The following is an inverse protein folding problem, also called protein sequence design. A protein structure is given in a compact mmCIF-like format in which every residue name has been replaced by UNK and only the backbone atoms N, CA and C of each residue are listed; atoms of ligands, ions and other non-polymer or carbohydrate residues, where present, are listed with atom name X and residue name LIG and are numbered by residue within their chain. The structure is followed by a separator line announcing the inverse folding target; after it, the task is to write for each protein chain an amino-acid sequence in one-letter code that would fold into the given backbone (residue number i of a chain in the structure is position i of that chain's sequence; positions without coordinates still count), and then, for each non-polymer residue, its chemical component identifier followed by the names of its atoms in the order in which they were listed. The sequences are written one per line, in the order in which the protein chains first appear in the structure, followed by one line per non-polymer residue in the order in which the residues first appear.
data_IF_712182776553
#
_entry.id   IF_712182776553
#
_cell.length_a   1.000
_cell.length_b   1.000
_cell.length_c   1.000
_cell.angle_alpha   90.00
_cell.angle_beta   90.00
_cell.angle_gamma   90.00
#
_symmetry.space_group_name_H-M   'P 1'
#
loop_
_entity.id
_entity.type
_entity.pdbx_description
1 polymer ?
#
# COMPACT_ATOMS: atom_id res chain seq x y z
N UNK A 1 -19.50 -7.32 -3.70
CA UNK A 1 -18.27 -7.53 -4.74
C UNK A 1 -17.41 -8.79 -4.37
N UNK A 2 -16.75 -8.81 -3.29
CA UNK A 2 -16.19 -10.17 -3.06
C UNK A 2 -16.96 -11.29 -2.69
N UNK A 3 -18.42 -11.67 -2.92
CA UNK A 3 -19.52 -12.73 -3.03
C UNK A 3 -20.08 -12.81 -4.71
N UNK A 4 -20.08 -11.42 -4.89
CA UNK A 4 -20.06 -11.55 -6.87
C UNK A 4 -19.59 -12.02 -7.42
N UNK A 5 -17.51 -11.96 -6.89
CA UNK A 5 -16.77 -12.61 -7.21
C UNK A 5 -16.20 -13.72 -7.36
N UNK A 6 -16.61 -14.29 -5.79
CA UNK A 6 -16.15 -15.68 -5.50
C UNK A 6 -15.45 -15.33 -4.68
N UNK A 7 -14.74 -14.00 -4.15
CA UNK A 7 -13.60 -14.36 -3.43
C UNK A 7 -13.55 -13.69 -1.79
N UNK A 8 -12.92 -13.92 -1.24
CA UNK A 8 -12.61 -13.23 0.26
C UNK A 8 -12.61 -11.92 0.37
N UNK A 9 -12.83 -11.34 1.56
CA UNK A 9 -12.61 -10.19 1.68
C UNK A 9 -11.34 -9.91 1.94
N UNK A 10 -10.81 -10.59 2.51
CA UNK A 10 -9.37 -10.35 3.03
C UNK A 10 -8.22 -10.45 1.60
N UNK A 11 -8.69 -11.31 0.59
CA UNK A 11 -8.01 -11.33 -0.86
C UNK A 11 -7.88 -9.74 -1.03
N UNK A 12 -9.00 -9.45 -1.29
CA UNK A 12 -9.23 -7.76 -1.85
C UNK A 12 -8.54 -6.56 -1.03
N UNK A 13 -8.50 -7.21 0.16
CA UNK A 13 -7.42 -6.06 1.21
C UNK A 13 -6.53 -6.39 1.06
N UNK A 14 -5.75 -7.40 0.77
CA UNK A 14 -4.46 -8.14 0.15
C UNK A 14 -3.73 -7.41 -0.90
N UNK A 15 -5.07 -7.83 -2.03
CA UNK A 15 -4.87 -7.59 -3.70
C UNK A 15 -4.48 -5.79 -3.71
N UNK A 16 -5.62 -5.19 -2.68
CA UNK A 16 -5.31 -3.19 -2.47
C UNK A 16 -4.16 -3.43 -2.29
N UNK A 17 -3.68 -3.89 -0.99
CA UNK A 17 -2.46 -3.37 -0.05
C UNK A 17 -1.12 -3.75 -1.12
N UNK A 18 -1.01 -4.54 -2.05
CA UNK A 18 0.18 -5.30 -3.10
C UNK A 18 0.14 -4.26 -4.05
N UNK A 19 -1.34 -3.74 -4.91
CA UNK A 19 -1.02 -2.37 -5.73
C UNK A 19 -0.75 -1.27 -4.72
N UNK A 20 -1.20 -0.68 -3.99
CA UNK A 20 -0.57 0.50 -2.93
C UNK A 20 1.05 0.16 -3.12
N UNK A 21 1.47 -0.98 -2.51
CA UNK A 21 3.02 -1.08 -1.63
C UNK A 21 3.17 -0.77 -3.00
N UNK A 22 2.84 -1.64 -4.34
CA UNK A 22 3.68 -1.50 -5.60
C UNK A 22 3.71 -0.04 -6.58
N UNK A 23 2.74 0.61 -5.84
CA UNK A 23 2.76 2.11 -6.77
C UNK A 23 4.21 2.84 -5.53
N UNK A 24 3.97 2.45 -3.88
CA UNK A 24 5.01 3.50 -3.79
C UNK A 24 6.11 3.44 -4.01
N UNK A 25 6.74 1.68 -3.98
CA UNK A 25 7.95 1.64 -4.34
C UNK A 25 8.28 1.25 -5.89
N UNK A 26 7.31 1.90 -6.53
CA UNK A 26 7.94 1.27 -8.00
C UNK A 26 8.28 0.18 -8.20
N UNK A 27 7.61 -0.87 -7.64
CA UNK A 27 7.85 -2.77 -8.32
C UNK A 27 6.46 -3.04 -8.42
N UNK A 28 7.10 -4.29 -9.57
CA UNK A 28 5.91 -4.68 -9.98
C UNK A 28 5.63 -6.23 -9.38
N UNK A 29 6.57 -6.57 -8.16
CA UNK A 29 6.68 -7.95 -7.76
C UNK A 29 6.91 -7.29 -6.04
N UNK A 30 5.91 -7.51 -5.37
CA UNK A 30 5.95 -6.87 -4.24
C UNK A 30 5.74 -8.43 -2.76
N UNK A 31 5.97 -8.22 -1.78
CA UNK A 31 5.91 -9.17 -0.91
C UNK A 31 5.27 -8.51 0.18
N UNK A 32 4.78 -8.81 1.18
CA UNK A 32 4.10 -8.54 2.63
C UNK A 32 4.06 -9.54 3.24
N UNK A 33 4.20 -9.39 4.92
CA UNK A 33 3.38 -10.62 5.61
C UNK A 33 1.93 -10.62 5.59
N UNK A 34 1.20 -11.51 5.93
CA UNK A 34 -0.22 -11.61 6.20
C UNK A 34 -0.17 -12.48 7.72
N UNK A 35 -1.32 -11.95 8.30
CA UNK A 35 -1.51 -13.20 9.60
C UNK A 35 -2.57 -13.88 9.04
N UNK A 36 -2.75 -14.81 9.37
CA UNK A 36 -3.44 -15.83 9.48
C UNK A 36 -3.76 -16.72 10.50
N UNK A 37 -4.85 -17.29 10.32
CA UNK A 37 -5.41 -17.97 11.55
C UNK A 37 -4.73 -19.36 11.71
N UNK A 38 -4.19 -19.91 10.79
CA UNK A 38 -3.38 -21.39 11.18
C UNK A 38 -3.87 -22.62 11.37
N UNK A 39 -5.09 -22.70 11.26
CA UNK A 39 -6.77 -23.53 11.11
C UNK A 39 -6.98 -24.26 9.81
N UNK A 40 -6.30 -25.17 9.69
CA UNK A 40 -6.47 -26.08 8.53
C UNK A 40 -7.79 -26.92 8.70
N UNK A 41 -8.96 -26.87 8.11
CA UNK A 41 -10.39 -27.04 7.75
C UNK A 41 -10.21 -28.57 7.70
N UNK A 42 -9.25 -29.31 7.41
CA UNK A 42 -9.28 -30.46 7.51
C UNK A 42 -9.36 -31.48 8.95
N UNK A 43 -8.87 -30.64 10.06
CA UNK A 43 -9.12 -30.44 11.37
C UNK A 43 -10.71 -30.28 12.29
N UNK A 44 -11.43 -31.40 12.24
CA UNK A 44 -12.50 -31.05 12.71
C UNK A 44 -12.34 -30.93 13.90
N UNK A 45 -13.50 -29.45 13.98
CA UNK A 45 -13.10 -28.47 15.52
C UNK A 45 -12.47 -27.87 15.67
N UNK A 46 -11.58 -27.50 14.92
CA UNK A 46 -10.36 -26.66 14.89
C UNK A 46 -10.45 -25.19 14.68
N UNK A 47 -11.95 -24.81 14.58
CA UNK A 47 -12.00 -23.51 14.88
C UNK A 47 -12.48 -23.29 16.26
N UNK A 48 -12.84 -24.52 16.98
CA UNK A 48 -13.23 -24.06 18.69
C UNK A 48 -11.78 -24.42 19.77
N UNK A 49 -10.82 -25.00 19.17
CA UNK A 49 -9.58 -25.19 19.59
C UNK A 49 -8.75 -23.92 19.82
N UNK A 50 -8.13 -24.25 21.26
CA UNK A 50 -7.60 -22.97 22.19
C UNK A 50 -6.10 -23.05 22.11
N UNK A 51 -5.41 -23.02 21.75
CA UNK A 51 -3.57 -22.37 21.17
C UNK A 51 -3.26 -21.57 20.59
N UNK A 52 -1.94 -21.76 20.04
CA UNK A 52 -1.34 -20.86 19.02
C UNK A 52 -1.05 -21.25 17.91
N UNK A 53 -2.19 -20.93 17.12
CA UNK A 53 -2.20 -21.15 15.57
C UNK A 53 -2.17 -20.25 14.90
N UNK A 54 -2.14 -18.64 15.13
CA UNK A 54 -1.99 -17.67 14.37
C UNK A 54 -0.19 -18.18 13.54
N UNK A 55 -0.25 -17.65 12.58
CA UNK A 55 1.12 -17.84 11.46
C UNK A 55 1.19 -16.74 10.63
N UNK A 56 2.36 -16.26 10.11
CA UNK A 56 2.63 -15.26 9.49
C UNK A 56 3.53 -15.52 8.46
N UNK A 57 2.50 -15.48 7.11
CA UNK A 57 2.92 -15.89 5.89
C UNK A 57 3.42 -15.26 4.83
N UNK A 58 4.41 -14.66 4.14
CA UNK A 58 4.92 -13.88 2.95
C UNK A 58 3.32 -14.29 2.19
N UNK A 59 2.82 -12.70 1.27
CA UNK A 59 2.41 -12.84 0.16
C UNK A 59 3.43 -12.17 -0.84
N UNK A 60 3.23 -12.93 -1.93
CA UNK A 60 3.64 -12.07 -3.60
C UNK A 60 2.63 -11.61 -4.28
N UNK A 61 2.66 -10.98 -4.42
CA UNK A 61 2.07 -10.16 -5.81
C UNK A 61 2.51 -9.62 -6.65
N UNK A 62 2.32 -10.36 -7.95
CA UNK A 62 3.18 -9.55 -9.44
C UNK A 62 2.38 -9.15 -9.60
N UNK A 63 2.49 -7.71 -10.01
CA UNK A 63 1.79 -6.69 -10.63
C UNK A 63 2.26 -6.56 -11.70
N UNK A 64 0.91 -6.63 -12.81
CA UNK A 64 0.93 -6.60 -14.33
C UNK A 64 0.09 -5.41 -15.41
N UNK A 65 0.85 -4.43 -15.72
CA UNK A 65 0.05 -3.46 -16.24
C UNK A 65 -0.75 -3.00 -16.41
N UNK A 66 -0.82 -4.02 -17.74
CA UNK A 66 -2.06 -4.53 -18.55
C UNK A 66 -3.19 -5.06 -17.56
N UNK A 67 -3.35 -6.09 -16.79
CA UNK A 67 -3.96 -6.74 -16.35
C UNK A 67 -5.41 -5.82 -15.47
N UNK A 68 -6.16 -6.06 -15.29
CA UNK A 68 -7.39 -5.42 -14.74
C UNK A 68 -7.51 -5.82 -13.17
N UNK A 69 -7.70 -4.40 -12.44
CA UNK A 69 -7.79 -5.00 -11.02
C UNK A 69 -8.58 -6.16 -10.40
N UNK A 70 -9.70 -6.06 -11.51
CA UNK A 70 -10.22 -7.66 -11.11
C UNK A 70 -10.11 -8.87 -11.43
N UNK A 71 -9.37 -9.30 -12.60
CA UNK A 71 -8.52 -10.20 -12.80
C UNK A 71 -7.53 -10.68 -11.75
N UNK A 72 -6.88 -9.49 -11.82
CA UNK A 72 -5.61 -9.61 -10.59
C UNK A 72 -6.12 -9.57 -8.88
N UNK A 73 -7.20 -9.52 -8.56
CA UNK A 73 -8.17 -10.12 -7.18
C UNK A 73 -8.75 -11.47 -7.43
N UNK A 74 -9.10 -12.03 -8.56
CA UNK A 74 -9.10 -13.54 -9.23
C UNK A 74 -7.67 -14.42 -9.31
N UNK A 75 -6.90 -13.80 -9.53
CA UNK A 75 -5.42 -14.40 -9.78
C UNK A 75 -4.58 -14.52 -8.24
N UNK A 76 -5.06 -13.43 -7.79
CA UNK A 76 -4.53 -13.96 -6.02
C UNK A 76 -5.29 -14.68 -5.43
N UNK A 77 -6.87 -14.66 -5.71
CA UNK A 77 -7.72 -15.75 -4.88
C UNK A 77 -6.99 -16.81 -4.96
N UNK A 78 -7.09 -17.29 -6.64
CA UNK A 78 -6.49 -18.87 -6.61
C UNK A 78 -4.73 -19.05 -6.29
N UNK A 79 -3.70 -18.08 -6.24
CA UNK A 79 -2.60 -18.43 -5.72
C UNK A 79 -2.54 -18.80 -4.40
N UNK A 80 -3.32 -17.83 -3.38
CA UNK A 80 -3.65 -18.29 -2.29
C UNK A 80 -4.90 -19.12 -2.08
N UNK A 81 -5.36 -19.60 -2.80
CA UNK A 81 -6.41 -21.24 -2.39
C UNK A 81 -5.36 -22.14 -2.78
N UNK A 82 -4.30 -21.89 -3.53
CA UNK A 82 -3.76 -23.12 -3.55
C UNK A 82 -2.39 -23.28 -2.44
N UNK A 83 -2.24 -22.28 -1.87
CA UNK A 83 -1.44 -21.99 -0.57
C UNK A 83 -1.98 -22.59 0.69
N UNK A 84 -3.17 -22.91 0.92
CA UNK A 84 -3.77 -23.20 1.98
C UNK A 84 -3.24 -24.34 2.81
N UNK A 85 -2.89 -25.50 2.24
CA UNK A 85 -2.59 -26.74 2.45
C UNK A 85 -1.07 -25.96 3.45
N UNK A 86 -0.37 -25.01 2.96
CA UNK A 86 0.81 -25.01 3.48
C UNK A 86 0.99 -24.13 4.62
N UNK A 87 -0.24 -23.65 4.90
CA UNK A 87 -0.62 -22.52 5.94
C UNK A 87 0.38 -22.71 7.41
N UNK A 88 0.58 -24.23 7.37
CA UNK A 88 1.29 -24.65 8.54
C UNK A 88 2.40 -24.49 8.65
N UNK A 89 3.34 -24.14 7.81
CA UNK A 89 4.96 -23.80 6.96
C UNK A 89 5.30 -22.57 8.25
N UNK A 90 6.35 -22.95 9.19
CA UNK A 90 6.01 -20.84 9.79
C UNK A 90 7.42 -20.26 9.04
N UNK A 91 7.29 -19.21 9.68
CA UNK A 91 8.01 -18.32 8.31
C UNK A 91 9.91 -18.43 8.94
N UNK A 92 10.26 -18.91 9.76
CA UNK A 92 11.33 -18.78 9.96
C UNK A 92 11.96 -20.11 8.97
N UNK A 93 10.82 -21.23 9.02
CA UNK A 93 11.30 -22.13 7.97
C UNK A 93 11.21 -21.71 6.26
N UNK A 94 10.33 -21.05 6.12
CA UNK A 94 9.91 -20.09 4.58
C UNK A 94 11.07 -19.38 4.60
N UNK A 95 11.67 -18.63 5.37
CA UNK A 95 12.96 -17.60 5.29
C UNK A 95 14.32 -18.68 5.19
N UNK A 96 14.11 -19.64 5.73
CA UNK A 96 15.40 -20.82 5.72
C UNK A 96 15.51 -21.51 4.23
N UNK A 97 14.59 -21.74 3.59
CA UNK A 97 14.10 -21.57 2.25
C UNK A 97 14.22 -21.01 1.04
N UNK A 98 14.02 -19.23 1.40
CA UNK A 98 14.08 -18.25 0.34
C UNK A 98 15.14 -18.15 0.07
N UNK A 99 16.19 -17.58 1.38
CA UNK A 99 17.76 -17.65 1.40
C UNK A 99 17.70 -16.74 2.56
N UNK A 100 19.34 -15.66 2.69
CA UNK A 100 19.37 -14.90 3.53
C UNK A 100 18.89 -13.65 3.22
N UNK A 101 17.97 -12.91 4.21
CA UNK A 101 17.47 -11.85 4.55
C UNK A 101 15.83 -11.56 5.04
N UNK A 102 15.32 -9.98 5.52
CA UNK A 102 14.05 -9.94 5.35
C UNK A 102 12.82 -10.02 4.33
N UNK A 103 12.29 -11.13 4.12
CA UNK A 103 11.32 -11.55 3.50
C UNK A 103 10.34 -9.98 2.95
N UNK A 104 10.07 -9.41 4.17
CA UNK A 104 8.95 -7.93 3.73
C UNK A 104 9.10 -7.18 4.82
N UNK A 105 8.78 -6.39 5.02
CA UNK A 105 8.81 -4.84 5.36
C UNK A 105 7.51 -4.43 6.31
N UNK A 106 6.57 -5.01 6.06
CA UNK A 106 4.82 -4.60 5.97
C UNK A 106 3.71 -5.55 6.43
N UNK A 107 3.32 -5.56 7.05
CA UNK A 107 2.22 -6.97 7.57
C UNK A 107 0.71 -6.50 7.26
N UNK A 108 0.02 -7.12 6.37
CA UNK A 108 -1.39 -7.10 6.65
C UNK A 108 -2.03 -7.73 7.57
N UNK A 109 -2.88 -7.66 8.39
CA UNK A 109 -4.11 -8.13 9.32
C UNK A 109 -5.43 -8.26 9.15
N UNK A 110 -5.83 -9.39 9.08
CA UNK A 110 -7.89 -9.27 8.96
C UNK A 110 -8.37 -9.77 9.57
N UNK A 111 -8.73 -9.06 10.90
CA UNK A 111 -9.54 -9.79 11.79
C UNK A 111 -11.07 -10.38 11.67
N UNK A 112 -11.02 -11.37 11.42
CA UNK A 112 -12.10 -11.89 10.94
C UNK A 112 -13.13 -11.98 12.50
N UNK A 113 -13.21 -11.61 13.38
CA UNK A 113 -14.06 -11.43 14.57
C UNK A 113 -15.07 -10.13 14.68
N UNK A 114 -16.15 -10.40 15.42
CA UNK A 114 -16.79 -9.61 15.70
C UNK A 114 -16.59 -8.93 17.01
N UNK A 115 -15.61 -7.44 16.66
CA UNK A 115 -15.77 -6.70 17.99
C UNK A 115 -16.87 -6.83 18.83
N UNK A 116 -17.27 -7.33 19.76
CA UNK A 116 -17.96 -7.64 20.91
C UNK A 116 -18.51 -5.95 20.91
N UNK A 117 -19.79 -5.14 20.15
CA UNK A 117 -20.16 -3.86 20.36
C UNK A 117 -20.38 -3.34 21.83
N UNK A 118 -19.23 -2.43 21.78
CA UNK A 118 -19.52 -1.80 23.00
C UNK A 118 -20.71 -1.61 23.63
N UNK A 119 -21.64 -2.44 24.21
CA UNK A 119 -22.62 -2.24 24.74
C UNK A 119 -22.74 -0.90 25.63
N UNK A 120 -22.97 0.20 25.16
CA UNK A 120 -23.42 1.13 25.47
C UNK A 120 -25.17 1.39 26.30
N UNK A 121 -25.54 0.39 26.38
CA UNK A 121 -26.94 0.11 26.80
C UNK A 121 -27.12 -0.82 27.59
N UNK A 122 -27.75 -0.38 28.70
CA UNK A 122 -28.65 -1.24 29.66
C UNK A 122 -27.64 -2.11 30.68
N UNK A 123 -27.58 -1.79 31.92
CA UNK A 123 -28.08 -2.32 33.36
C UNK A 123 -28.26 -3.85 33.31
N UNK A 124 -27.37 -4.74 33.04
CA UNK A 124 -27.27 -5.96 33.69
C UNK A 124 -26.49 -6.09 35.28
N UNK A 125 -26.46 -6.31 36.16
CA UNK A 125 -25.43 -6.61 37.08
C UNK A 125 -25.01 -7.97 36.93
N UNK A 126 -23.88 -8.48 36.35
CA UNK A 126 -23.88 -9.86 35.84
C UNK A 126 -22.23 -9.93 35.11
N UNK A 127 -22.32 -8.67 34.50
CA UNK A 127 -21.21 -8.79 33.24
C UNK A 127 -19.58 -8.76 33.20
N UNK A 128 -18.92 -9.68 32.95
CA UNK A 128 -17.05 -9.28 33.08
C UNK A 128 -17.31 -8.06 31.95
N UNK A 129 -16.51 -7.32 33.08
CA UNK A 129 -15.67 -6.04 32.30
C UNK A 129 -15.03 -6.31 32.07
N UNK A 130 -15.18 -6.52 30.15
CA UNK A 130 -14.13 -7.15 29.26
C UNK A 130 -13.72 -5.68 29.11
N UNK A 131 -12.91 -4.89 29.60
CA UNK A 131 -11.92 -4.04 28.78
C UNK A 131 -11.29 -4.49 27.95
N UNK A 132 -11.37 -4.32 26.37
CA UNK A 132 -10.67 -4.76 25.62
C UNK A 132 -9.68 -4.01 25.54
N UNK A 133 -8.53 -4.71 26.10
CA UNK A 133 -7.15 -3.59 26.38
C UNK A 133 -6.33 -3.80 25.03
N UNK A 134 -6.49 -2.55 23.96
CA UNK A 134 -5.94 -2.71 22.62
C UNK A 134 -4.36 -3.08 23.61
N UNK A 135 -4.41 -4.26 23.23
CA UNK A 135 -2.37 -4.36 23.25
C UNK A 135 -1.52 -3.74 22.45
N UNK A 136 -0.74 -2.84 22.51
CA UNK A 136 0.24 -2.29 22.37
C UNK A 136 1.28 -3.71 21.39
N UNK A 137 0.42 -4.17 20.44
CA UNK A 137 1.39 -4.61 19.41
C UNK A 137 2.62 -4.05 19.15
N UNK A 138 3.75 -3.96 19.73
CA UNK A 138 5.13 -3.60 19.05
C UNK A 138 5.50 -3.59 17.80
N UNK A 139 5.32 -2.73 16.95
CA UNK A 139 5.67 -2.59 15.88
C UNK A 139 6.46 -3.58 15.26
N UNK A 140 6.76 -4.38 14.80
CA UNK A 140 8.04 -5.82 14.83
C UNK A 140 8.25 -5.08 13.39
N UNK A 141 7.01 -4.93 12.49
CA UNK A 141 7.46 -4.14 11.01
C UNK A 141 7.00 -2.65 11.04
N UNK A 142 8.12 -1.87 10.25
CA UNK A 142 7.58 -0.43 9.68
C UNK A 142 6.15 -0.33 9.62
N UNK A 143 5.97 -0.94 9.08
CA UNK A 143 4.24 -0.80 8.78
C UNK A 143 3.24 -2.15 8.83
N UNK A 144 1.74 -1.61 9.63
CA UNK A 144 1.20 -3.04 9.55
C UNK A 144 -0.25 -2.23 9.42
N UNK A 145 -0.81 -3.09 8.46
CA UNK A 145 -2.45 -2.43 8.28
C UNK A 145 -3.06 -3.83 8.60
N UNK A 146 -4.32 -3.17 9.75
CA UNK A 146 -5.27 -3.96 10.21
C UNK A 146 -6.57 -3.64 9.67
N UNK A 147 -7.32 -4.38 8.99
CA UNK A 147 -8.69 -4.46 8.36
C UNK A 147 -9.63 -5.18 9.78
N UNK A 148 -10.59 -4.55 10.15
CA UNK A 148 -11.43 -5.28 11.22
C UNK A 148 -12.98 -4.75 10.83
N UNK A 149 -13.59 -5.87 10.26
CA UNK A 149 -15.21 -5.49 9.62
C UNK A 149 -15.59 -5.34 11.05
N UNK A 150 -16.73 -3.86 10.69
CA UNK A 150 -17.45 -3.52 11.86
C UNK A 150 -18.58 -3.11 11.02
N UNK A 151 -19.45 -4.25 11.07
CA UNK A 151 -20.98 -4.10 10.69
C UNK A 151 -21.29 -4.38 9.16
N UNK A 152 -22.00 -3.10 8.57
CA UNK A 152 -21.81 -2.84 7.25
C UNK A 152 -20.28 -1.80 6.85
N UNK A 153 -19.55 -1.37 8.08
CA UNK A 153 -18.13 -0.77 7.57
C UNK A 153 -17.51 -1.70 8.10
N UNK A 154 -15.81 -1.02 7.77
CA UNK A 154 -14.74 -1.58 7.58
C UNK A 154 -13.48 -0.53 8.36
N UNK A 155 -13.12 -1.00 9.83
CA UNK A 155 -12.23 -0.10 10.43
C UNK A 155 -10.88 -0.38 9.89
N UNK A 156 -10.14 0.59 9.47
CA UNK A 156 -9.02 0.37 9.26
C UNK A 156 -7.84 0.92 10.01
N UNK A 157 -7.05 0.13 10.71
CA UNK A 157 -6.10 1.23 11.15
C UNK A 157 -4.35 0.32 10.72
N UNK A 158 -4.05 1.80 10.71
CA UNK A 158 -2.46 1.69 10.15
C UNK A 158 -1.41 2.22 11.52
N UNK A 159 -0.95 1.24 11.54
CA UNK A 159 0.25 1.08 12.91
C UNK A 159 1.42 0.89 11.87
N UNK A 160 2.50 2.39 12.67
CA UNK A 160 3.55 2.65 12.11
C UNK A 160 4.70 2.53 13.12
N UNK A 161 5.90 2.40 12.35
CA UNK A 161 7.04 2.95 13.30
C UNK A 161 7.64 4.51 13.11
N UNK A 162 7.48 5.03 14.47
CA UNK A 162 8.07 6.54 14.56
C UNK A 162 8.94 7.19 13.67
N UNK A 163 10.37 6.07 13.51
CA UNK A 163 11.72 6.39 13.20
C UNK A 163 11.57 6.35 11.76
N UNK A 164 10.81 5.68 10.69
CA UNK A 164 10.49 5.31 9.77
C UNK A 164 9.66 6.11 8.84
N UNK A 165 8.18 6.49 9.60
CA UNK A 165 7.13 7.00 9.11
C UNK A 165 6.58 8.27 10.02
N UNK A 166 6.50 9.41 9.77
CA UNK A 166 5.49 10.53 10.30
C UNK A 166 4.04 10.48 10.33
N UNK A 167 3.53 11.16 10.88
CA UNK A 167 1.86 10.89 10.83
C UNK A 167 0.92 11.45 9.69
N UNK A 168 2.09 12.21 8.75
CA UNK A 168 1.15 12.88 7.76
C UNK A 168 1.47 11.96 6.53
N UNK A 169 2.54 11.45 6.49
CA UNK A 169 3.33 10.50 5.48
C UNK A 169 1.95 8.75 5.67
N UNK A 170 2.23 8.96 7.03
CA UNK A 170 1.30 7.94 7.47
C UNK A 170 -0.29 7.40 6.85
N UNK A 171 -0.90 8.88 7.49
CA UNK A 171 -2.28 9.29 7.23
C UNK A 171 -2.26 9.30 5.84
N UNK A 172 -1.61 9.69 4.70
CA UNK A 172 -1.63 9.48 3.01
C UNK A 172 -1.76 8.42 2.64
N UNK A 173 -0.53 7.83 3.56
CA UNK A 173 -0.52 5.90 2.81
C UNK A 173 -1.86 5.63 3.46
N UNK A 174 -2.48 5.90 4.57
CA UNK A 174 -3.87 5.27 4.71
C UNK A 174 -5.19 6.15 3.74
N UNK A 175 -4.87 7.02 3.65
CA UNK A 175 -6.13 7.71 2.40
C UNK A 175 -5.66 7.05 0.86
N UNK A 176 -4.66 6.75 0.42
CA UNK A 176 -4.21 6.08 -1.07
C UNK A 176 -4.54 4.72 -0.52
N UNK A 177 -4.37 3.84 0.01
CA UNK A 177 -5.50 2.64 0.63
C UNK A 177 -6.61 2.66 0.19
N UNK A 178 -7.65 3.62 0.89
CA UNK A 178 -8.88 3.68 0.92
C UNK A 178 -9.31 4.85 -0.74
N UNK A 179 -8.83 5.29 -0.84
CA UNK A 179 -8.97 5.18 -2.51
C UNK A 179 -8.74 4.18 -3.78
N UNK A 180 -7.94 3.42 -3.63
CA UNK A 180 -7.98 2.40 -4.39
C UNK A 180 -8.89 1.27 -3.66
N UNK A 181 -9.39 1.49 -2.73
CA UNK A 181 -10.26 0.53 -2.63
C UNK A 181 -11.64 0.98 -2.92
N UNK A 182 -11.37 2.49 -3.44
CA UNK A 182 -13.10 2.81 -4.25
C UNK A 182 -12.68 2.51 -5.67
N UNK A 183 -11.77 2.66 -6.10
CA UNK A 183 -11.23 2.00 -7.80
C UNK A 183 -11.91 0.46 -8.05
N UNK A 184 -11.21 -0.23 -6.51
CA UNK A 184 -12.00 -1.50 -6.13
C UNK A 184 -13.59 -1.35 -7.25
N UNK A 185 -14.27 -0.37 -6.17
CA UNK A 185 -16.09 -0.85 -6.69
C UNK A 185 -16.47 -0.24 -7.55
N UNK A 186 -15.57 1.18 -8.18
CA UNK A 186 -16.15 1.69 -9.42
C UNK A 186 -15.64 1.63 -10.56
N UNK A 187 -14.47 1.23 -10.66
CA UNK A 187 -13.34 0.30 -11.53
C UNK A 187 -12.67 -0.35 -12.17
N UNK A 188 -13.35 -1.60 -11.31
CA UNK A 188 -12.24 -2.70 -11.50
C UNK A 188 -12.00 -3.17 -12.80
N UNK A 189 -12.21 -2.91 -13.50
CA UNK A 189 -11.96 -3.90 -15.23
C UNK A 189 -10.85 -2.90 -15.58
N UNK A 190 -10.86 -1.61 -15.31
CA UNK A 190 -9.34 -0.67 -15.50
C UNK A 190 -8.15 -1.48 -15.51
N UNK A 191 -7.12 -1.05 -16.48
CA UNK A 191 -5.99 -1.92 -16.11
C UNK A 191 -5.38 -1.45 -15.25
N UNK A 192 -4.37 -1.79 -14.39
CA UNK A 192 -3.50 -1.30 -13.17
C UNK A 192 -2.83 0.07 -13.70
N UNK A 193 -2.56 0.15 -15.12
CA UNK A 193 -1.86 1.30 -15.45
C UNK A 193 -2.05 2.47 -15.55
N UNK A 194 -3.72 2.28 -15.65
CA UNK A 194 -4.71 3.67 -14.89
C UNK A 194 -5.31 3.70 -14.07
N UNK A 195 -4.62 2.96 -12.70
CA UNK A 195 -5.14 3.21 -11.80
C UNK A 195 -4.44 4.44 -10.95
N UNK A 196 -4.83 5.63 -10.86
CA UNK A 196 -4.18 6.71 -10.15
C UNK A 196 -4.02 5.80 -8.69
N UNK A 197 -2.84 6.24 -8.24
CA UNK A 197 -2.35 5.73 -6.80
C UNK A 197 -2.33 7.24 -5.79
N UNK A 198 -1.83 8.35 -6.55
CA UNK A 198 -2.26 9.49 -6.38
C UNK A 198 -3.55 10.03 -5.87
N UNK A 199 -3.62 10.68 -4.96
CA UNK A 199 -5.17 11.56 -4.44
C UNK A 199 -5.04 12.48 -5.17
N UNK A 200 -6.06 12.99 -5.62
CA UNK A 200 -6.81 13.66 -6.77
C UNK A 200 -5.85 15.52 -6.03
N UNK A 201 -5.72 15.59 -4.83
CA UNK A 201 -4.62 17.03 -4.61
C UNK A 201 -3.36 17.11 -4.54
N UNK A 202 -2.95 15.92 -4.93
CA UNK A 202 -1.74 15.50 -5.30
C UNK A 202 -0.94 15.67 -6.32
N UNK A 203 -1.59 15.43 -7.64
CA UNK A 203 -1.39 15.80 -9.06
C UNK A 203 -1.40 16.80 -8.85
N UNK A 204 -2.38 18.04 -8.20
CA UNK A 204 -2.54 19.72 -8.62
C UNK A 204 -1.21 20.27 -7.69
N UNK A 205 -0.48 19.57 -6.78
CA UNK A 205 0.91 19.99 -6.41
C UNK A 205 1.52 19.33 -6.77
N UNK A 206 1.70 18.41 -8.34
CA UNK A 206 2.81 17.77 -9.12
C UNK A 206 2.87 19.13 -10.28
N UNK A 207 1.57 19.40 -10.79
CA UNK A 207 1.18 20.70 -11.47
C UNK A 207 1.96 22.00 -10.90
N UNK A 208 1.41 22.44 -9.67
CA UNK A 208 2.39 23.65 -9.35
C UNK A 208 3.95 23.24 -9.42
N UNK A 209 4.16 22.29 -8.62
CA UNK A 209 5.71 22.30 -8.19
C UNK A 209 6.30 22.29 -9.70
N UNK A 210 5.49 21.81 -11.11
CA UNK A 210 6.22 21.54 -12.39
C UNK A 210 5.95 22.91 -13.30
N UNK A 211 5.00 23.79 -12.55
CA UNK A 211 5.26 25.24 -13.58
C UNK A 211 6.22 26.52 -13.46
N UNK A 212 7.02 25.37 -14.21
CA UNK A 212 8.22 25.93 -14.57
C UNK A 212 8.34 26.93 -15.69
N UNK A 213 6.85 26.87 -15.99
CA UNK A 213 6.17 27.92 -17.41
C UNK A 213 7.15 28.92 -17.50
N UNK A 214 8.43 29.45 -18.36
CA UNK A 214 8.27 30.28 -18.77
C UNK A 214 8.61 29.94 -20.42
N UNK A 215 7.91 31.04 -21.47
CA UNK A 215 8.39 30.97 -23.00
C UNK A 215 9.68 31.28 -22.99
N UNK A 216 10.78 30.47 -23.15
CA UNK A 216 11.70 30.58 -23.34
C UNK A 216 11.69 31.08 -24.79
N UNK A 217 12.22 32.17 -25.45
CA UNK A 217 12.72 32.75 -26.60
C UNK A 217 13.11 31.83 -27.53
N UNK A 218 12.11 30.90 -28.89
CA UNK A 218 12.44 30.64 -29.94
C UNK A 218 13.51 31.62 -30.65
N UNK A 219 14.97 31.44 -30.08
CA UNK A 219 15.93 31.82 -30.95
C UNK A 219 17.06 31.34 -30.88
N UNK A 220 17.79 30.84 -31.79
CA UNK A 220 18.93 30.08 -31.59
C UNK A 220 20.12 31.06 -30.95
N UNK A 221 21.07 30.64 -30.38
CA UNK A 221 22.25 31.25 -29.34
C UNK A 221 22.61 32.69 -30.43
N UNK A 222 23.08 32.18 -31.95
CA UNK A 222 23.82 33.15 -32.92
C UNK A 222 22.51 34.41 -32.75
N UNK A 223 21.56 34.16 -33.18
CA UNK A 223 20.39 35.22 -32.83
C UNK A 223 20.65 36.17 -31.24
N UNK A 224 20.34 35.77 -30.67
CA UNK A 224 20.51 36.03 -29.36
C UNK A 224 21.67 36.73 -29.27
N UNK A 225 23.07 36.27 -29.70
CA UNK A 225 24.56 37.09 -29.69
C UNK A 225 24.31 37.84 -30.61
N UNK A 226 23.95 38.28 -31.58
CA UNK A 226 23.73 39.45 -33.03
C UNK A 226 22.73 40.69 -32.64
N UNK A 227 21.84 39.97 -31.07
CA UNK A 227 21.24 41.27 -30.72
C UNK A 227 22.15 41.76 -29.94
N UNK A 228 22.41 40.98 -28.90
CA UNK A 228 23.10 41.79 -27.79
C UNK A 228 24.44 42.59 -28.60
N UNK A 229 25.36 42.03 -29.48
CA UNK A 229 26.05 43.09 -30.59
C UNK A 229 25.78 43.92 -30.39
N UNK A 230 24.31 44.18 -31.80
CA UNK A 230 23.59 45.45 -32.07
C UNK A 230 23.72 46.35 -30.80
N UNK A 231 22.72 45.28 -29.56
CA UNK A 231 22.37 46.85 -28.35
C UNK A 231 23.42 47.50 -27.67
N UNK A 232 24.84 46.33 -27.59
CA UNK A 232 26.30 47.19 -26.80
C UNK A 232 27.07 46.92 -27.46
N UNK A 233 27.43 47.37 -28.64
CA UNK A 233 28.62 47.01 -29.31
C UNK A 233 29.59 47.40 -28.75
N UNK A 234 30.10 48.37 -27.97
CA UNK A 234 31.18 48.66 -27.38
C UNK A 234 31.19 48.33 -25.84
N UNK A 235 30.49 47.15 -25.66
CA UNK A 235 30.92 46.55 -24.09
C UNK A 235 31.97 45.35 -24.31
N UNK A 236 32.67 45.04 -23.10
CA UNK A 236 33.58 43.91 -22.91
C UNK A 236 33.03 42.67 -23.41
N UNK A 237 32.48 41.67 -24.22
CA UNK A 237 32.37 40.62 -23.91
C UNK A 237 33.23 39.10 -23.71
N UNK A 238 34.62 39.08 -23.95
CA UNK A 238 35.45 38.50 -24.04
C UNK A 238 37.32 39.10 -23.42
N UNK A 239 37.55 38.51 -22.37
CA UNK A 239 39.18 38.83 -22.18
C UNK A 239 39.88 37.50 -22.31
N UNK A 240 41.01 37.36 -22.58
CA UNK A 240 41.79 36.63 -22.02
C UNK A 240 43.25 37.17 -22.39
N UNK A 241 43.68 37.10 -21.36
CA UNK A 241 44.84 37.78 -21.18
C UNK A 241 44.88 39.43 -21.06
N UNK A 242 45.58 39.69 -22.02
CA UNK A 242 45.75 41.40 -22.78
C UNK A 242 44.56 41.93 -23.66
N UNK A 243 44.10 40.69 -24.42
CA UNK A 243 43.03 40.82 -25.39
C UNK A 243 41.76 41.17 -24.88
N UNK A 244 41.49 42.24 -25.45
CA UNK A 244 39.54 42.26 -25.15
C UNK A 244 39.09 42.02 -26.55
N UNK A 245 37.83 41.93 -26.22
CA UNK A 245 36.92 41.89 -27.31
C UNK A 245 35.38 42.02 -27.00
#
# INVERSE_FOLDING_TARGET
LARSWGVTLNTLVQTVWGVLVGGLTGREDVVFGSVVSGRPAEIVGVEQMVGLFINTLPIRIRLQAAESLASLVQRVQQEQAGLLAYHHLGLTEIQQLAGSGPLFDTLTVFENYPVVRDSADKHDSRHLDARVIHGLDATHYPLTLAVIPAGDAMRLRLDYQPSAFDQDRASRILARYQHLLHHLTTAADRPLSGLDVLLPGECAALEEWNATGGVARVASIPEVFAEQVARVPGALAVEFGEVRL
#
